data_IF_125929403509
#
_entry.id   IF_125929403509
#
_cell.length_a   1.000
_cell.length_b   1.000
_cell.length_c   1.000
_cell.angle_alpha   90.00
_cell.angle_beta   90.00
_cell.angle_gamma   90.00
#
_symmetry.space_group_name_H-M   'P 1'
#
loop_
_entity.id
_entity.type
_entity.pdbx_description
1 polymer ?
#
# COMPACT_ATOMS: atom_id res chain seq x y z
N UNK A 1 -13.65 -8.18 6.43
CA UNK A 1 -12.73 -7.02 6.07
C UNK A 1 -11.66 -7.24 5.43
N UNK A 2 -11.39 -7.67 3.88
CA UNK A 2 -9.56 -7.19 3.68
C UNK A 2 -9.32 -6.23 3.20
N UNK A 3 -8.25 -5.66 3.50
CA UNK A 3 -7.52 -4.62 2.83
C UNK A 3 -6.26 -5.02 1.97
N UNK A 4 -6.47 -4.21 0.47
CA UNK A 4 -5.35 -4.50 -0.49
C UNK A 4 -5.19 -3.11 -0.50
N UNK A 5 -3.41 -2.81 -0.89
CA UNK A 5 -3.06 -1.85 -0.69
C UNK A 5 -1.93 -1.53 -1.97
N UNK A 6 -2.12 -0.90 -2.79
CA UNK A 6 -1.55 -0.66 -4.26
C UNK A 6 -0.20 0.12 -4.19
N UNK A 7 0.48 -0.75 -4.63
CA UNK A 7 2.07 0.32 -4.46
C UNK A 7 2.74 -0.15 -5.64
N UNK A 8 2.15 -0.31 -6.92
CA UNK A 8 2.73 -0.80 -8.16
C UNK A 8 2.52 0.34 -9.52
N UNK A 9 2.31 1.27 -7.99
CA UNK A 9 2.95 2.58 -9.50
C UNK A 9 4.56 2.89 -9.43
N UNK A 10 4.85 3.59 -11.01
CA UNK A 10 6.63 3.42 -11.11
C UNK A 10 7.17 4.37 -10.50
N UNK A 11 6.58 5.74 -10.31
CA UNK A 11 6.77 6.77 -9.45
C UNK A 11 7.77 7.32 -10.79
N UNK A 12 8.03 7.51 -11.83
CA UNK A 12 9.00 7.80 -13.15
C UNK A 12 9.16 9.44 -12.16
N UNK A 13 8.49 10.17 -12.43
CA UNK A 13 8.75 11.52 -12.35
C UNK A 13 9.64 11.68 -10.94
N UNK A 14 8.92 11.34 -9.88
CA UNK A 14 9.62 11.49 -8.61
C UNK A 14 10.84 10.93 -8.65
N UNK A 15 11.16 9.66 -9.17
CA UNK A 15 12.54 8.38 -9.47
C UNK A 15 13.47 9.94 -10.79
N UNK A 16 12.94 10.41 -11.52
CA UNK A 16 13.79 11.20 -12.24
C UNK A 16 14.30 12.26 -11.43
N UNK A 17 13.31 13.19 -10.66
CA UNK A 17 13.66 14.16 -9.82
C UNK A 17 14.90 14.11 -8.61
N UNK A 18 14.66 12.90 -8.27
CA UNK A 18 15.58 12.42 -7.13
C UNK A 18 16.71 11.95 -8.33
N UNK A 19 17.03 11.56 -8.91
CA UNK A 19 18.59 10.86 -9.92
C UNK A 19 19.17 12.12 -10.29
N UNK A 20 18.11 13.34 -11.03
CA UNK A 20 18.81 14.90 -10.93
C UNK A 20 19.13 15.79 -9.88
N UNK A 21 18.70 15.35 -8.91
CA UNK A 21 19.34 16.47 -7.58
C UNK A 21 20.91 16.25 -7.36
N UNK A 22 21.67 17.18 -7.72
CA UNK A 22 23.06 17.51 -7.53
C UNK A 22 23.43 18.07 -6.01
N UNK A 23 22.73 18.29 -5.38
CA UNK A 23 23.03 18.71 -3.97
C UNK A 23 23.30 16.96 -3.10
N UNK A 24 23.29 16.34 -3.41
CA UNK A 24 23.54 14.77 -2.60
C UNK A 24 22.47 14.77 -1.56
N UNK A 25 21.27 15.43 -1.41
CA UNK A 25 20.50 15.56 -0.36
C UNK A 25 20.07 14.11 0.06
N UNK A 26 19.65 14.01 -1.59
CA UNK A 26 18.59 12.60 -1.60
C UNK A 26 19.50 11.19 -2.35
N UNK A 27 20.42 11.30 -2.72
CA UNK A 27 21.19 10.33 -3.02
C UNK A 27 20.86 8.67 -2.23
N UNK A 28 20.40 9.17 -1.17
CA UNK A 28 20.45 7.23 -0.31
C UNK A 28 18.60 7.36 -0.72
N UNK A 29 18.15 7.94 -1.80
CA UNK A 29 16.80 7.77 -1.73
C UNK A 29 16.55 7.21 -3.73
N UNK A 30 17.44 7.18 -4.25
CA UNK A 30 17.50 6.80 -5.54
C UNK A 30 17.13 5.18 -5.53
N UNK A 31 15.82 5.45 -6.69
CA UNK A 31 15.58 3.66 -6.65
C UNK A 31 14.56 3.09 -5.82
N UNK A 32 14.15 4.30 -4.14
CA UNK A 32 13.44 3.70 -2.95
C UNK A 32 12.16 3.34 -3.79
N UNK A 33 11.08 2.78 -3.74
CA UNK A 33 10.12 3.40 -3.78
C UNK A 33 9.05 4.06 -2.79
N UNK A 34 8.38 5.27 -3.99
CA UNK A 34 7.56 5.94 -3.09
C UNK A 34 6.98 5.69 -1.43
N UNK A 35 6.50 4.47 -1.44
CA UNK A 35 5.38 4.29 -0.26
C UNK A 35 7.34 3.55 0.78
N UNK A 36 7.71 3.30 0.48
CA UNK A 36 9.03 3.04 1.31
C UNK A 36 9.76 4.52 1.42
N UNK A 37 9.91 5.46 1.48
CA UNK A 37 10.31 6.29 1.95
C UNK A 37 10.09 7.05 3.00
N UNK A 38 10.99 7.58 3.30
CA UNK A 38 10.82 7.68 4.83
C UNK A 38 9.70 8.88 5.44
N UNK A 39 8.93 8.23 6.51
CA UNK A 39 7.50 9.03 7.02
C UNK A 39 8.33 9.73 8.41
N UNK A 40 7.21 10.98 9.16
CA UNK A 40 8.30 10.94 9.97
C UNK A 40 7.80 10.68 11.06
N UNK A 41 8.72 10.28 12.12
CA UNK A 41 8.94 9.29 13.08
C UNK A 41 7.23 9.25 13.64
N UNK A 42 7.29 7.60 13.78
CA UNK A 42 5.85 7.50 15.07
C UNK A 42 6.08 8.15 15.98
N UNK A 43 5.32 8.16 17.08
CA UNK A 43 4.85 8.78 18.40
C UNK A 43 6.42 8.63 19.77
N UNK A 44 6.71 7.21 19.50
CA UNK A 44 6.98 6.47 19.77
C UNK A 44 8.80 6.58 19.60
N UNK A 45 9.44 7.41 18.53
CA UNK A 45 10.32 7.65 18.04
C UNK A 45 11.01 7.13 16.77
N UNK A 46 10.33 5.96 16.91
CA UNK A 46 10.88 4.78 15.55
C UNK A 46 10.70 5.76 14.59
N UNK A 47 11.87 4.96 13.44
CA UNK A 47 12.20 5.57 12.43
C UNK A 47 11.20 5.22 11.29
N UNK A 48 9.74 5.39 10.55
CA UNK A 48 9.07 4.45 9.78
C UNK A 48 9.05 5.02 8.19
N UNK A 49 8.42 4.30 7.28
CA UNK A 49 8.32 4.53 5.90
C UNK A 49 6.89 4.78 6.10
N UNK A 50 6.06 5.36 4.55
CA UNK A 50 4.79 5.57 4.52
C UNK A 50 3.90 4.46 4.47
N UNK A 51 4.73 3.40 4.01
CA UNK A 51 3.88 2.31 4.23
C UNK A 51 3.74 1.74 5.82
N UNK A 52 4.54 1.66 6.07
CA UNK A 52 5.29 1.16 7.67
C UNK A 52 3.97 1.92 8.48
N UNK A 53 3.66 2.92 8.62
CA UNK A 53 2.65 3.84 9.01
C UNK A 53 1.15 3.30 8.81
N UNK A 54 0.92 2.89 7.33
CA UNK A 54 -0.39 2.13 7.29
C UNK A 54 -0.29 1.10 8.09
N UNK A 55 0.27 -0.02 7.53
CA UNK A 55 0.89 -1.48 8.32
C UNK A 55 0.59 -1.35 10.14
N UNK A 56 0.98 -0.47 10.77
CA UNK A 56 0.80 -0.05 11.40
C UNK A 56 -0.16 -0.19 12.47
N UNK A 57 -1.10 0.68 11.55
CA UNK A 57 -2.97 1.15 11.59
C UNK A 57 -3.69 0.13 11.26
N UNK A 58 -3.35 -1.22 10.20
CA UNK A 58 -4.21 -1.87 9.79
C UNK A 58 -3.78 -3.48 10.24
N UNK A 59 -2.70 -3.72 11.05
CA UNK A 59 -2.47 -4.81 11.50
C UNK A 59 -2.95 -4.57 12.96
N UNK A 60 -2.78 -3.55 13.68
CA UNK A 60 -3.62 -3.28 14.73
C UNK A 60 -5.35 -3.78 14.81
N UNK A 61 -6.58 -3.67 13.78
CA UNK A 61 -7.53 -3.26 13.57
C UNK A 61 -8.87 -4.10 12.87
N UNK A 62 -8.26 -5.18 13.36
CA UNK A 62 -9.62 -6.80 13.08
C UNK A 62 -9.92 -6.79 11.68
N UNK A 63 -8.38 -6.47 10.55
CA UNK A 63 -8.44 -6.65 9.47
C UNK A 63 -8.07 -7.80 9.10
N UNK A 64 -9.19 -8.67 8.44
CA UNK A 64 -8.44 -10.54 8.42
C UNK A 64 -7.33 -10.58 7.52
N UNK A 65 -6.96 -10.32 6.37
CA UNK A 65 -6.07 -9.71 5.78
C UNK A 65 -5.50 -8.60 4.97
N UNK A 66 -4.28 -8.64 4.69
CA UNK A 66 -3.92 -7.57 3.96
C UNK A 66 -2.78 -8.06 2.33
N UNK A 67 -3.41 -7.59 1.75
CA UNK A 67 -2.62 -7.90 0.46
C UNK A 67 -1.93 -6.56 -0.10
N UNK A 68 -0.57 -7.02 -0.74
CA UNK A 68 0.11 -5.90 -0.91
C UNK A 68 0.50 -5.98 -2.65
N UNK A 69 -0.25 -4.73 -3.85
CA UNK A 69 0.06 -5.23 -5.13
C UNK A 69 1.31 -4.49 -5.52
N UNK A 70 2.22 -4.71 -6.02
CA UNK A 70 3.72 -4.15 -6.62
C UNK A 70 4.06 -4.81 -7.76
N UNK A 71 4.74 -3.77 -8.70
CA UNK A 71 5.55 -4.10 -9.66
C UNK A 71 6.37 -5.03 -9.66
N UNK A 72 7.09 -5.86 -10.74
CA UNK A 72 8.40 -6.42 -10.77
C UNK A 72 9.63 -5.47 -10.46
N UNK A 73 9.84 -4.44 -10.73
CA UNK A 73 11.04 -3.91 -10.39
C UNK A 73 11.07 -3.21 -9.27
N UNK A 74 9.84 -3.18 -8.38
CA UNK A 74 9.59 -2.97 -6.56
C UNK A 74 9.81 -3.91 -5.90
N UNK A 75 9.25 -5.34 -6.25
CA UNK A 75 9.09 -6.49 -5.50
C UNK A 75 10.26 -6.93 -4.81
N UNK A 76 10.92 -6.86 -4.89
CA UNK A 76 12.60 -7.25 -3.89
C UNK A 76 12.97 -5.97 -2.86
N UNK A 77 12.02 -4.55 -2.77
CA UNK A 77 12.15 -3.95 -1.48
C UNK A 77 11.25 -4.10 -1.12
N UNK A 78 9.65 -4.68 -1.03
CA UNK A 78 9.04 -5.09 -0.66
C UNK A 78 9.06 -5.90 0.32
N UNK A 79 9.03 -7.34 -0.36
CA UNK A 79 9.75 -8.64 0.17
C UNK A 79 10.66 -8.28 1.45
N UNK A 80 11.82 -7.05 1.13
CA UNK A 80 12.50 -6.93 2.49
C UNK A 80 11.44 -6.04 3.44
N UNK A 81 10.72 -5.28 2.81
CA UNK A 81 10.55 -4.46 4.13
C UNK A 81 9.91 -5.40 4.69
N UNK A 82 8.88 -6.25 4.08
CA UNK A 82 7.71 -7.17 4.62
C UNK A 82 8.34 -8.07 5.64
N UNK A 83 10.10 -8.57 5.56
CA UNK A 83 10.16 -9.40 6.35
C UNK A 83 10.65 -8.93 7.99
N UNK A 84 10.80 -7.29 7.34
CA UNK A 84 11.14 -6.26 8.46
C UNK A 84 10.02 -6.02 9.52
N UNK A 85 8.95 -5.74 9.06
CA UNK A 85 7.78 -5.58 9.22
C UNK A 85 7.14 -6.82 9.85
N UNK A 86 7.29 -7.79 9.87
CA UNK A 86 6.16 -9.28 10.02
C UNK A 86 4.79 -8.86 8.98
N UNK A 87 5.00 -8.65 7.95
CA UNK A 87 4.15 -8.54 6.94
C UNK A 87 4.69 -9.82 6.01
N UNK A 88 3.14 -10.71 5.87
CA UNK A 88 3.47 -12.10 5.15
C UNK A 88 3.66 -11.59 4.11
N UNK A 89 4.89 -12.63 3.58
CA UNK A 89 5.05 -12.25 2.27
C UNK A 89 4.78 -13.08 1.08
N UNK A 90 4.13 -13.93 1.50
CA UNK A 90 3.47 -15.01 0.17
C UNK A 90 2.19 -13.68 0.07
N UNK A 91 1.42 -12.60 1.25
CA UNK A 91 0.51 -11.73 0.70
C UNK A 91 0.73 -10.17 -0.73
N UNK A 92 2.62 -10.85 -0.85
CA UNK A 92 2.77 -9.22 -2.01
C UNK A 92 2.74 -10.08 -3.12
N UNK A 93 1.67 -9.54 -3.82
CA UNK A 93 1.27 -9.60 -5.63
C UNK A 93 2.23 -8.69 -6.15
N UNK A 94 3.32 -9.42 -7.33
CA UNK A 94 3.73 -8.92 -8.61
C UNK A 94 2.61 -8.80 -9.66
N UNK A 95 2.65 -7.82 -10.34
CA UNK A 95 1.57 -7.41 -11.17
C UNK A 95 2.34 -7.67 -12.50
N UNK A 96 3.92 -8.24 -12.73
CA UNK A 96 4.66 -8.33 -13.60
C UNK A 96 4.94 -7.16 -14.18
N UNK A 97 4.52 -6.13 -14.48
CA UNK A 97 4.92 -4.61 -14.51
C UNK A 97 6.05 -4.14 -14.86
N UNK A 98 7.20 -4.07 -16.05
CA UNK A 98 8.10 -3.09 -15.39
C UNK A 98 8.32 -1.95 -15.97
N UNK A 99 7.89 -1.20 -16.50
CA UNK A 99 7.34 0.13 -17.11
C UNK A 99 6.20 0.44 -16.84
N UNK A 100 6.13 1.98 -17.06
CA UNK A 100 5.21 3.18 -16.86
C UNK A 100 3.52 2.43 -18.10
N UNK A 101 4.59 2.80 -19.03
CA UNK A 101 3.72 2.33 -20.34
C UNK A 101 3.28 0.55 -20.36
N UNK A 102 4.13 -0.34 -19.40
CA UNK A 102 3.15 -1.56 -19.20
C UNK A 102 2.16 -1.73 -18.17
N UNK A 103 1.94 -0.54 -17.09
CA UNK A 103 0.94 -0.84 -16.46
C UNK A 103 -0.25 -1.17 -16.65
N UNK A 104 -0.64 -1.93 -15.74
CA UNK A 104 -2.22 -2.26 -15.89
C UNK A 104 -3.49 -1.43 -15.16
N UNK A 105 -2.98 -0.52 -13.91
CA UNK A 105 -3.78 0.27 -13.62
C UNK A 105 -4.63 -0.42 -12.48
N UNK A 106 -5.01 0.46 -11.27
CA UNK A 106 -5.07 -0.09 -9.81
C UNK A 106 -6.56 -0.92 -10.13
N UNK A 107 -7.40 -0.41 -11.21
CA UNK A 107 -8.71 -1.65 -11.63
C UNK A 107 -8.15 -3.38 -11.77
N UNK A 108 -7.47 -3.13 -12.58
CA UNK A 108 -7.00 -4.59 -13.62
C UNK A 108 -5.91 -5.30 -12.23
N UNK A 109 -4.81 -4.65 -11.27
CA UNK A 109 -4.22 -5.04 -9.83
C UNK A 109 -5.61 -5.57 -8.92
N UNK A 110 -6.71 -4.85 -8.95
CA UNK A 110 -7.58 -5.47 -8.22
C UNK A 110 -8.26 -7.09 -8.54
N UNK A 111 -8.68 -6.87 -9.66
CA UNK A 111 -8.84 -7.74 -10.46
C UNK A 111 -7.80 -9.51 -10.55
N UNK A 112 -6.38 -9.34 -10.60
CA UNK A 112 -4.94 -9.45 -10.11
C UNK A 112 -5.45 -10.40 -8.63
N UNK A 113 -5.44 -9.44 -7.62
CA UNK A 113 -6.02 -9.95 -6.41
C UNK A 113 -6.71 -10.97 -6.16
N UNK A 114 -7.99 -10.45 -7.07
CA UNK A 114 -9.41 -11.51 -6.25
C UNK A 114 -8.63 -12.60 -7.22
N UNK A 115 -8.15 -12.90 -8.51
CA UNK A 115 -8.06 -14.01 -9.01
C UNK A 115 -6.92 -14.83 -8.59
N UNK A 116 -5.93 -14.05 -7.42
CA UNK A 116 -4.82 -14.72 -6.88
C UNK A 116 -5.54 -15.61 -5.34
N UNK A 117 -6.46 -14.58 -4.88
CA UNK A 117 -7.13 -15.09 -3.61
C UNK A 117 -8.26 -15.45 -3.66
N UNK A 118 -9.12 -16.17 -4.62
CA UNK A 118 -10.35 -16.18 -4.33
C UNK A 118 -11.66 -16.43 -3.16
N UNK A 119 -10.93 -16.51 -2.15
CA UNK A 119 -11.78 -16.49 -0.83
C UNK A 119 -12.19 -15.18 -0.55
N UNK A 120 -11.29 -14.08 -1.30
CA UNK A 120 -11.60 -12.50 -0.61
C UNK A 120 -12.91 -11.53 -1.63
N UNK A 121 -13.29 -13.15 -2.35
CA UNK A 121 -14.54 -12.54 -2.74
C UNK A 121 -15.98 -12.52 -2.55
N UNK A 122 -15.60 -13.13 -1.09
CA UNK A 122 -16.91 -13.22 -0.05
C UNK A 122 -16.62 -12.39 1.14
N UNK A 123 -15.42 -11.42 0.65
CA UNK A 123 -15.47 -10.05 1.88
C UNK A 123 -15.70 -9.14 1.49
N UNK A 124 -16.13 -7.85 2.09
CA UNK A 124 -15.59 -6.64 2.02
C UNK A 124 -14.13 -6.78 1.60
N UNK A 125 -13.92 -5.68 0.78
CA UNK A 125 -12.21 -5.26 0.47
C UNK A 125 -12.35 -3.61 0.49
N UNK A 126 -11.26 -3.23 1.47
CA UNK A 126 -11.06 -2.21 1.31
C UNK A 126 -9.54 -2.02 0.43
N UNK A 127 -9.85 -0.82 -0.62
CA UNK A 127 -8.27 -0.36 -1.33
C UNK A 127 -8.40 0.92 -0.72
N UNK A 128 -6.85 0.74 -0.89
CA UNK A 128 -6.15 1.95 -0.35
C UNK A 128 -4.94 2.12 -1.36
N UNK A 129 -4.58 3.37 -1.75
CA UNK A 129 -3.16 4.00 -2.13
C UNK A 129 -2.29 3.83 -1.27
N UNK A 130 -1.32 2.93 -1.34
CA UNK A 130 -0.22 2.84 -0.46
C UNK A 130 0.93 3.61 -0.45
N UNK A 131 1.00 4.93 -0.98
CA UNK A 131 1.57 6.00 -0.62
C UNK A 131 0.90 7.59 -0.13
N UNK A 132 0.16 6.85 0.77
CA UNK A 132 -0.91 7.96 1.09
C UNK A 132 -0.56 8.61 2.80
N UNK A 133 -0.20 9.68 3.05
CA UNK A 133 -0.22 9.65 4.71
C UNK A 133 -1.71 9.95 5.42
N UNK A 134 -1.86 9.61 6.37
CA UNK A 134 -3.00 10.10 6.93
C UNK A 134 -2.16 10.73 8.39
N UNK A 135 -3.49 11.94 8.81
CA UNK A 135 -3.39 12.54 9.88
C UNK A 135 -2.94 11.40 11.69
N UNK A 136 -2.50 11.86 12.35
CA UNK A 136 -2.38 10.71 13.63
C UNK A 136 -3.74 10.55 14.32
N UNK A 137 -4.87 10.68 13.81
CA UNK A 137 -6.31 11.18 14.25
C UNK A 137 -7.24 10.45 12.96
N UNK A 138 -6.96 9.81 11.97
CA UNK A 138 -6.98 8.70 11.28
C UNK A 138 -7.85 7.85 12.45
N UNK A 139 -8.62 7.29 11.95
CA UNK A 139 -9.87 5.85 12.76
C UNK A 139 -10.27 4.85 11.26
N UNK A 140 -9.59 4.13 11.01
CA UNK A 140 -9.63 3.22 10.05
C UNK A 140 -10.93 2.41 10.81
N UNK A 141 -11.49 2.73 12.26
CA UNK A 141 -12.53 1.72 13.20
C UNK A 141 -13.41 2.33 12.52
N UNK A 142 -13.68 3.81 12.23
CA UNK A 142 -14.40 4.11 11.89
C UNK A 142 -14.88 4.38 10.45
N UNK A 143 -13.87 4.49 9.49
CA UNK A 143 -14.29 3.78 8.28
C UNK A 143 -15.21 2.79 7.84
N UNK A 144 -14.54 1.95 8.71
CA UNK A 144 -15.19 0.78 8.66
C UNK A 144 -16.93 0.64 9.41
N UNK A 145 -17.17 1.18 10.47
CA UNK A 145 -17.96 1.11 10.77
C UNK A 145 -19.25 2.11 10.26
N UNK A 146 -18.94 2.99 9.49
CA UNK A 146 -19.32 4.15 8.42
C UNK A 146 -19.47 3.13 7.42
N UNK A 147 -18.71 2.17 6.65
CA UNK A 147 -19.03 1.38 6.01
C UNK A 147 -20.58 0.52 6.03
N UNK A 148 -19.85 -0.36 7.12
CA UNK A 148 -21.47 -1.31 7.70
C UNK A 148 -22.57 -0.29 7.79
N UNK A 149 -22.91 0.61 8.52
CA UNK A 149 -24.10 1.49 8.17
C UNK A 149 -24.76 2.34 7.24
N UNK A 150 -23.70 2.02 6.22
CA UNK A 150 -24.37 2.54 4.90
C UNK A 150 -24.85 0.70 4.15
N UNK A 151 -23.78 -0.26 4.43
CA UNK A 151 -24.74 -1.27 3.69
C UNK A 151 -25.86 -1.46 4.63
N UNK A 152 -26.50 -1.22 5.33
CA UNK A 152 -27.79 -1.26 6.57
C UNK A 152 -28.47 -0.38 5.66
N UNK A 153 -28.08 1.02 5.41
CA UNK A 153 -29.50 1.62 4.88
C UNK A 153 -30.41 1.42 3.42
N UNK A 154 -31.26 1.73 3.24
CA UNK A 154 -31.66 1.17 1.70
C UNK A 154 -31.72 2.13 0.89
N UNK A 155 -30.67 1.94 -0.17
CA UNK A 155 -30.30 2.44 -1.51
C UNK A 155 -31.59 3.75 -1.56
N UNK A 156 -30.98 5.16 -1.51
CA UNK A 156 -32.39 6.03 -2.25
C UNK A 156 -31.84 5.73 -3.83
N UNK A 157 -32.89 5.56 -4.00
CA UNK A 157 -32.53 6.00 -6.08
C UNK A 157 -32.85 6.85 -6.33
#
# INVERSE_FOLDING_TARGET
MVCVIFVAGHNDLLESEIASDVSGRFDKLKGVPKALLPAAASTDGTPSTILGRWWHLVNTRQILEVFLVTNANKFKYYERWATANDFPVENIINDGTTSAASRMGSVADLDLVLRAKPSICESDVMVVAGDMIFSNDFDISGVQRFFREKQGSPRKE
#
